data_IF_258955688326
#
_entry.id   IF_258955688326
#
_cell.length_a   1.000
_cell.length_b   1.000
_cell.length_c   1.000
_cell.angle_alpha   90.00
_cell.angle_beta   90.00
_cell.angle_gamma   90.00
#
_symmetry.space_group_name_H-M   'P 1'
#
loop_
_entity.id
_entity.type
_entity.pdbx_description
1 polymer ?
#
# COMPACT_ATOMS: atom_id res chain seq x y z
N UNK A 1 -1.15 -6.47 -0.59
CA UNK A 1 -1.21 -5.90 -1.77
C UNK A 1 -0.45 -4.64 -1.51
N UNK A 2 -0.77 -3.66 -0.05
CA UNK A 2 -0.09 -2.51 0.60
C UNK A 2 1.28 -2.53 0.61
N UNK A 3 1.59 -3.91 1.23
CA UNK A 3 3.29 -4.23 1.39
C UNK A 3 3.85 -4.69 0.00
N UNK A 4 3.49 -4.89 -1.03
CA UNK A 4 4.24 -5.52 -2.61
C UNK A 4 4.12 -3.99 -2.97
N UNK A 5 3.80 -2.58 -2.38
CA UNK A 5 4.59 -1.33 -3.19
C UNK A 5 6.24 -1.04 -2.68
N UNK A 6 6.35 -1.50 -1.57
CA UNK A 6 7.65 -1.86 -0.74
C UNK A 6 8.57 -2.99 -2.59
N UNK A 7 8.14 -3.77 -2.58
CA UNK A 7 8.58 -4.63 -3.89
C UNK A 7 8.86 -3.82 -5.29
N UNK A 8 7.69 -3.50 -5.47
CA UNK A 8 7.74 -2.19 -6.50
C UNK A 8 9.14 -0.89 -5.95
N UNK A 9 9.05 -0.41 -5.10
CA UNK A 9 9.95 0.34 -4.99
C UNK A 9 11.35 0.30 -5.10
N UNK A 10 11.56 -0.97 -4.77
CA UNK A 10 13.22 -2.13 -5.10
C UNK A 10 13.57 -1.74 -6.58
N UNK A 11 12.40 -1.37 -7.48
CA UNK A 11 12.38 -1.85 -9.34
C UNK A 11 12.74 -0.13 -9.58
N UNK A 12 12.91 1.19 -8.85
CA UNK A 12 12.77 2.53 -8.97
C UNK A 12 14.45 2.26 -9.96
N UNK A 13 14.15 3.56 -10.54
CA UNK A 13 15.77 3.20 -11.32
C UNK A 13 16.67 2.09 -12.11
N UNK A 14 15.82 0.99 -12.12
CA UNK A 14 16.28 -0.31 -12.40
C UNK A 14 15.60 -0.85 -13.56
N UNK A 15 16.35 -2.26 -14.23
CA UNK A 15 15.74 -2.91 -14.94
C UNK A 15 16.15 -4.25 -15.15
N UNK A 16 15.49 -5.37 -15.52
CA UNK A 16 16.19 -6.77 -15.26
C UNK A 16 17.68 -7.07 -15.64
N UNK A 17 18.32 -7.78 -14.96
CA UNK A 17 19.49 -8.20 -15.69
C UNK A 17 19.65 -9.44 -16.50
N UNK A 18 19.85 -9.04 -17.42
CA UNK A 18 19.69 -10.33 -18.40
C UNK A 18 20.41 -11.80 -17.71
N UNK A 19 19.51 -13.11 -17.79
CA UNK A 19 19.89 -14.36 -17.42
C UNK A 19 19.97 -14.28 -15.76
N UNK A 20 19.58 -13.05 -15.36
CA UNK A 20 19.82 -13.29 -13.96
C UNK A 20 18.39 -13.06 -12.76
N UNK A 21 18.38 -12.97 -11.78
CA UNK A 21 17.37 -12.83 -11.06
C UNK A 21 17.44 -11.84 -10.53
N UNK A 22 18.34 -10.92 -10.99
CA UNK A 22 18.76 -9.57 -9.82
C UNK A 22 18.44 -8.35 -10.90
N UNK A 23 18.00 -7.09 -10.40
CA UNK A 23 18.00 -6.27 -10.85
C UNK A 23 19.19 -5.31 -10.97
N UNK A 24 19.58 -4.93 -12.26
CA UNK A 24 20.54 -4.11 -12.61
C UNK A 24 20.40 -2.13 -12.28
N UNK A 25 21.37 -1.38 -12.28
CA UNK A 25 20.84 -0.03 -12.59
C UNK A 25 20.70 0.27 -14.19
N UNK A 26 19.44 0.99 -14.44
CA UNK A 26 19.24 1.45 -16.01
C UNK A 26 20.21 2.83 -16.40
N UNK A 27 20.83 2.47 -16.57
CA UNK A 27 22.19 3.30 -16.92
C UNK A 27 22.09 3.95 -18.09
N UNK A 28 20.77 3.51 -18.86
CA UNK A 28 20.38 4.10 -20.32
C UNK A 28 19.06 5.00 -19.91
N UNK A 29 18.16 4.49 -18.61
CA UNK A 29 17.30 5.29 -18.66
C UNK A 29 17.04 6.24 -17.43
N UNK A 30 17.88 7.19 -16.92
CA UNK A 30 17.96 7.68 -15.59
C UNK A 30 16.57 8.53 -15.58
N UNK A 31 15.43 8.77 -14.88
CA UNK A 31 14.17 9.33 -14.70
C UNK A 31 13.07 8.79 -15.71
N UNK A 32 12.86 7.70 -15.70
CA UNK A 32 11.30 7.07 -16.56
C UNK A 32 10.96 6.04 -15.98
N UNK A 33 10.75 6.20 -14.59
CA UNK A 33 9.40 5.55 -13.49
C UNK A 33 8.39 6.22 -13.62
N UNK A 34 7.78 6.42 -14.77
CA UNK A 34 6.56 6.56 -14.80
C UNK A 34 5.82 5.27 -15.49
N UNK A 35 5.90 4.42 -16.03
CA UNK A 35 5.09 2.88 -15.50
C UNK A 35 5.02 2.59 -14.48
N UNK A 36 6.18 2.47 -13.94
CA UNK A 36 6.33 1.70 -12.48
C UNK A 36 5.48 2.22 -11.53
N UNK A 37 5.45 3.40 -11.21
CA UNK A 37 4.51 4.52 -10.43
C UNK A 37 2.87 4.30 -11.22
N UNK A 38 2.82 4.04 -12.13
CA UNK A 38 1.47 3.65 -13.02
C UNK A 38 0.86 2.76 -12.39
N UNK A 39 1.53 1.31 -12.37
CA UNK A 39 2.10 0.26 -11.68
C UNK A 39 1.25 0.26 -10.76
N UNK A 40 2.30 1.05 -9.36
CA UNK A 40 1.50 0.94 -7.95
C UNK A 40 0.57 1.76 -8.10
N UNK A 41 0.31 2.75 -8.47
CA UNK A 41 -1.07 3.64 -8.51
C UNK A 41 -2.25 2.56 -8.95
N UNK A 42 -2.51 1.71 -9.78
CA UNK A 42 -3.19 0.81 -10.04
C UNK A 42 -3.27 -0.68 -9.24
N UNK A 43 -2.38 -0.84 -8.15
CA UNK A 43 -2.67 -1.57 -7.37
C UNK A 43 -3.15 -0.67 -6.09
N UNK A 44 -3.31 0.70 -5.49
CA UNK A 44 -3.78 0.81 -4.68
C UNK A 44 -5.04 1.20 -5.46
N UNK A 45 -5.54 1.61 -6.35
CA UNK A 45 -6.73 1.78 -6.85
C UNK A 45 -7.82 0.41 -6.54
N UNK A 46 -6.82 -0.67 -6.75
CA UNK A 46 -7.60 -2.47 -6.36
C UNK A 46 -7.72 -2.07 -4.94
N UNK A 47 -7.01 -1.86 -3.97
CA UNK A 47 -6.42 -2.00 -2.75
C UNK A 47 -7.98 -0.68 -2.28
N UNK A 48 -8.54 -0.32 -2.94
CA UNK A 48 -9.65 1.08 -2.36
C UNK A 48 -10.58 0.28 -2.59
N UNK A 49 -10.66 -0.09 -3.88
CA UNK A 49 -11.96 -1.09 -4.26
C UNK A 49 -12.40 -2.35 -3.72
N UNK A 50 -10.94 -2.91 -3.06
CA UNK A 50 -11.61 -3.76 -2.16
C UNK A 50 -12.27 -3.78 -0.68
N UNK A 51 -11.48 -2.19 -0.25
CA UNK A 51 -11.52 -1.80 1.09
C UNK A 51 -13.12 -0.97 0.96
N UNK A 52 -13.41 -0.70 -0.45
CA UNK A 52 -14.92 -0.34 -0.44
C UNK A 52 -15.77 -1.29 0.16
N UNK A 53 -15.73 -2.62 -0.95
CA UNK A 53 -16.61 -3.58 -0.69
C UNK A 53 -16.15 -4.20 0.66
N UNK A 54 -15.11 -4.40 1.26
CA UNK A 54 -15.29 -4.85 2.85
C UNK A 54 -16.03 -4.20 3.97
N UNK A 55 -16.38 -2.89 3.05
CA UNK A 55 -16.76 -2.01 4.52
C UNK A 55 -18.53 -1.76 4.28
N UNK A 56 -18.60 -2.55 2.93
CA UNK A 56 -20.06 -2.61 2.13
C UNK A 56 -20.41 -4.25 2.80
N UNK A 57 -19.62 -4.67 3.59
CA UNK A 57 -19.91 -6.57 4.07
C UNK A 57 -20.92 -6.18 5.27
N UNK A 58 -22.19 -7.04 4.79
CA UNK A 58 -23.05 -7.29 6.10
C UNK A 58 -22.17 -7.54 7.37
N UNK A 59 -22.70 -7.47 8.59
CA UNK A 59 -22.89 -8.61 9.58
C UNK A 59 -20.95 -7.94 10.36
N UNK A 60 -20.60 -6.82 9.97
CA UNK A 60 -18.81 -6.60 10.27
C UNK A 60 -19.67 -6.17 11.55
N UNK A 61 -18.52 -6.09 12.72
CA UNK A 61 -18.61 -4.94 13.69
C UNK A 61 -18.06 -3.55 13.83
N UNK A 62 -18.59 -3.06 14.32
CA UNK A 62 -18.74 -1.37 14.24
C UNK A 62 -17.35 -1.43 14.55
N UNK A 63 -16.67 -1.54 15.12
CA UNK A 63 -15.25 -1.94 15.39
C UNK A 63 -14.29 -1.87 13.94
N UNK A 64 -14.21 -2.89 13.22
CA UNK A 64 -13.60 -2.91 12.12
C UNK A 64 -14.48 -2.46 11.17
N UNK A 65 -15.54 -2.11 10.85
CA UNK A 65 -16.13 -0.82 9.94
C UNK A 65 -15.44 0.64 10.34
N UNK A 66 -14.89 0.84 11.95
CA UNK A 66 -14.53 1.79 11.54
C UNK A 66 -12.85 1.86 10.91
N UNK A 67 -11.94 0.94 11.07
CA UNK A 67 -11.05 0.84 10.65
C UNK A 67 -10.69 0.27 9.42
N UNK A 68 -11.62 0.10 8.58
CA UNK A 68 -12.19 -0.28 7.29
C UNK A 68 -12.21 1.03 6.60
N UNK A 69 -13.14 2.05 7.30
CA UNK A 69 -13.09 3.59 7.04
C UNK A 69 -12.07 4.23 6.41
N UNK A 70 -11.14 4.13 8.19
CA UNK A 70 -10.04 5.12 8.17
C UNK A 70 -8.79 4.39 7.14
N UNK A 71 -8.98 3.03 6.95
CA UNK A 71 -8.02 2.48 5.86
C UNK A 71 -8.41 3.14 4.72
N UNK A 72 -10.01 3.33 4.24
CA UNK A 72 -10.03 3.32 3.11
C UNK A 72 -9.89 5.14 2.65
N UNK A 73 -9.88 6.29 3.91
CA UNK A 73 -9.46 7.13 3.74
C UNK A 73 -8.22 7.69 3.58
N UNK A 74 -7.09 6.68 4.11
CA UNK A 74 -5.55 6.85 3.90
C UNK A 74 -5.23 6.22 2.03
N UNK A 75 -5.90 5.53 2.24
CA UNK A 75 -5.77 5.05 0.55
C UNK A 75 -6.10 6.13 -0.63
N UNK A 76 -7.55 6.79 -0.77
CA UNK A 76 -8.35 7.75 -1.35
C UNK A 76 -6.73 9.01 -1.26
N UNK A 77 -6.31 9.30 0.39
CA UNK A 77 -5.52 10.41 0.47
C UNK A 77 -3.77 10.09 -0.82
N UNK A 78 -3.71 8.67 -0.30
CA UNK A 78 -2.61 8.29 -0.79
C UNK A 78 -2.50 8.80 -2.53
N UNK A 79 -3.88 8.27 -2.53
CA UNK A 79 -3.91 7.66 -4.44
C UNK A 79 -4.14 9.31 -4.90
N UNK A 80 -4.77 10.57 -4.38
CA UNK A 80 -5.05 11.63 -4.56
C UNK A 80 -3.80 12.58 -4.85
N UNK A 81 -2.97 12.58 -3.42
CA UNK A 81 -1.36 12.69 -3.59
C UNK A 81 -1.18 12.51 -4.57
N UNK A 82 -0.90 11.25 -5.54
CA UNK A 82 0.00 10.70 -6.35
C UNK A 82 -0.48 11.49 -7.45
N UNK A 83 -2.07 11.15 -7.44
CA UNK A 83 -2.65 12.21 -8.97
C UNK A 83 -2.20 13.45 -9.17
N UNK A 84 -2.15 14.29 -8.15
CA UNK A 84 -1.96 15.58 -7.83
C UNK A 84 -0.86 16.38 -8.13
N UNK A 85 0.41 15.35 -8.38
CA UNK A 85 2.06 15.62 -8.04
C UNK A 85 2.31 15.44 -9.66
N UNK A 86 2.29 16.23 -10.22
CA UNK A 86 2.91 16.53 -11.85
C UNK A 86 4.55 15.85 -12.06
N UNK A 87 5.82 16.07 -10.88
CA UNK A 87 6.50 15.32 -10.74
C UNK A 87 6.81 13.89 -11.01
N UNK A 88 5.56 13.18 -10.31
CA UNK A 88 5.29 11.45 -10.32
C UNK A 88 4.76 11.14 -11.08
N UNK A 89 2.98 12.16 -12.04
CA UNK A 89 1.79 11.69 -13.19
C UNK A 89 2.81 12.03 -14.54
N UNK A 90 4.37 12.00 -14.51
CA UNK A 90 4.45 11.92 -15.88
C UNK A 90 5.41 10.50 -16.28
N UNK A 91 5.78 10.30 -17.47
CA UNK A 91 6.66 9.29 -18.02
C UNK A 91 7.92 9.45 -17.83
N UNK A 92 8.71 10.26 -18.02
CA UNK A 92 9.95 10.58 -17.17
C UNK A 92 10.17 10.78 -15.60
N UNK A 93 9.23 10.54 -14.87
CA UNK A 93 9.60 10.72 -13.01
C UNK A 93 10.84 9.91 -12.66
N UNK A 94 11.07 10.92 -12.05
CA UNK A 94 12.63 11.04 -11.56
C UNK A 94 13.17 9.79 -10.80
N UNK A 95 13.71 8.49 -10.02
CA UNK A 95 14.06 8.09 -9.34
C UNK A 95 13.90 9.30 -7.60
N UNK A 96 14.13 10.28 -7.62
CA UNK A 96 14.07 11.05 -6.25
C UNK A 96 13.04 11.42 -5.84
N UNK A 97 11.78 11.99 -7.54
CA UNK A 97 10.39 12.00 -7.10
C UNK A 97 9.49 10.67 -6.38
N UNK A 98 9.96 9.76 -7.89
CA UNK A 98 9.46 8.16 -7.06
C UNK A 98 9.86 7.60 -5.83
N UNK A 99 10.69 7.61 -5.27
CA UNK A 99 11.70 7.34 -4.01
C UNK A 99 10.70 7.92 -3.09
N UNK A 100 10.10 9.84 -2.96
CA UNK A 100 9.79 10.56 -1.98
C UNK A 100 8.14 10.04 -1.91
N UNK A 101 7.17 8.89 -3.08
CA UNK A 101 6.35 8.53 -3.69
C UNK A 101 6.07 7.37 -3.07
N UNK A 102 6.68 6.21 -3.42
CA UNK A 102 6.58 4.98 -3.13
C UNK A 102 7.32 4.13 -2.30
N UNK A 103 8.59 4.83 -1.61
CA UNK A 103 9.98 4.04 -1.04
C UNK A 103 9.52 4.49 0.32
N UNK A 104 8.26 3.73 1.16
CA UNK A 104 7.91 4.09 2.45
C UNK A 104 9.12 3.50 3.74
N UNK A 105 10.06 2.82 2.64
CA UNK A 105 11.23 1.95 3.55
C UNK A 105 12.33 2.82 3.66
N UNK A 106 13.08 3.59 2.65
CA UNK A 106 13.87 4.63 2.90
C UNK A 106 13.68 6.02 2.91
N UNK A 107 12.61 6.50 2.26
CA UNK A 107 11.87 7.39 2.46
C UNK A 107 10.28 8.16 2.86
N UNK A 108 10.29 7.16 4.40
CA UNK A 108 9.14 7.79 4.88
C UNK A 108 8.43 8.84 4.79
N UNK A 109 9.05 9.93 5.18
CA UNK A 109 9.17 11.31 4.66
C UNK A 109 8.49 12.05 3.68
N UNK A 110 8.49 11.05 2.56
CA UNK A 110 8.27 11.42 1.08
C UNK A 110 7.25 12.78 1.06
N UNK A 111 7.52 13.64 0.49
CA UNK A 111 6.37 14.22 0.40
C UNK A 111 5.44 14.62 -0.31
N UNK A 112 5.75 13.40 -1.02
CA UNK A 112 5.12 12.97 -2.61
C UNK A 112 4.03 12.02 -3.01
N UNK A 113 3.95 11.25 -1.71
CA UNK A 113 3.06 10.08 -1.28
C UNK A 113 3.61 8.90 -0.04
N UNK A 114 4.89 9.18 0.34
CA UNK A 114 5.74 8.45 0.90
C UNK A 114 4.67 8.65 2.42
N UNK A 115 4.66 9.57 2.73
CA UNK A 115 3.62 9.88 4.01
C UNK A 115 2.45 9.29 4.03
N UNK A 116 1.74 10.18 3.02
CA UNK A 116 0.16 8.63 2.93
C UNK A 116 0.29 7.61 2.94
N UNK A 117 1.68 6.65 1.98
CA UNK A 117 2.00 5.65 1.91
C UNK A 117 1.98 4.58 3.20
N UNK A 118 2.77 5.61 3.91
CA UNK A 118 3.08 5.19 5.92
C UNK A 118 1.71 4.77 6.71
N UNK A 119 1.08 6.13 6.36
CA UNK A 119 -0.16 5.98 7.12
C UNK A 119 -1.02 4.94 6.48
N UNK A 120 -1.47 4.73 5.43
CA UNK A 120 -1.98 3.93 5.18
C UNK A 120 -1.52 2.48 5.22
N UNK A 121 -0.27 2.01 5.34
CA UNK A 121 0.41 0.41 5.84
C UNK A 121 0.09 0.41 7.47
N UNK A 122 0.12 1.70 8.04
CA UNK A 122 -0.45 1.69 9.30
C UNK A 122 -1.89 1.08 9.19
N UNK A 123 -2.86 1.93 9.26
CA UNK A 123 -4.17 1.75 9.34
C UNK A 123 -4.07 -0.03 8.96
N UNK A 124 -3.62 -0.39 7.81
CA UNK A 124 -4.09 -1.56 7.18
C UNK A 124 -3.45 -2.91 8.13
N UNK A 125 -2.32 -2.35 8.77
CA UNK A 125 -2.03 -3.29 9.49
C UNK A 125 -2.95 -3.40 11.60
N UNK A 126 -3.31 -2.20 11.35
CA UNK A 126 -4.35 -1.84 12.19
C UNK A 126 -5.59 -2.77 12.32
N UNK A 127 -6.00 -2.66 11.21
CA UNK A 127 -7.14 -3.28 10.70
C UNK A 127 -7.13 -5.11 10.54
N UNK A 128 -5.91 -5.36 10.36
CA UNK A 128 -5.53 -6.76 10.20
C UNK A 128 -5.57 -6.98 12.05
N UNK A 129 -4.73 -6.56 12.98
CA UNK A 129 -4.37 -6.86 13.75
C UNK A 129 -6.28 -7.30 14.57
N UNK A 130 -6.70 -6.16 14.20
CA UNK A 130 -8.09 -5.99 14.97
C UNK A 130 -8.90 -7.44 14.32
N UNK A 131 -9.08 -7.97 13.09
CA UNK A 131 -9.76 -8.78 12.31
C UNK A 131 -8.68 -10.17 12.99
N UNK A 132 -7.70 -9.87 13.22
CA UNK A 132 -6.90 -11.51 13.83
C UNK A 132 -7.59 -11.74 14.87
N UNK A 133 -7.82 -10.38 16.03
CA UNK A 133 -8.31 -10.75 17.28
C UNK A 133 -9.67 -10.75 17.60
N UNK A 134 -10.74 -10.71 16.57
CA UNK A 134 -11.79 -11.24 16.27
C UNK A 134 -12.12 -12.66 16.09
N UNK A 135 -10.80 -12.92 15.35
CA UNK A 135 -10.90 -14.74 14.82
C UNK A 135 -10.59 -15.32 16.42
N UNK A 136 -9.23 -14.99 16.26
CA UNK A 136 -8.77 -15.66 18.10
C UNK A 136 -9.65 -15.82 18.83
N UNK A 137 -10.82 -14.67 19.13
CA UNK A 137 -11.61 -15.06 20.47
C UNK A 137 -12.62 -15.57 20.32
N UNK A 138 -13.06 -15.40 19.07
CA UNK A 138 -14.15 -16.31 18.41
C UNK A 138 -13.51 -18.19 18.51
N UNK A 139 -12.25 -18.58 18.16
CA UNK A 139 -11.53 -20.14 18.75
C UNK A 139 -11.73 -19.77 20.17
N UNK A 140 -11.13 -19.14 21.19
CA UNK A 140 -11.22 -18.91 22.32
C UNK A 140 -12.83 -19.61 22.87
N UNK A 141 -13.84 -18.88 22.37
CA UNK A 141 -15.17 -19.15 23.26
C UNK A 141 -15.46 -20.39 22.45
N UNK A 142 -15.02 -21.22 21.57
CA UNK A 142 -15.79 -22.31 21.15
C UNK A 142 -14.80 -23.08 21.75
N UNK A 143 -13.22 -23.16 21.69
CA UNK A 143 -12.45 -24.06 22.64
C UNK A 143 -12.99 -24.17 23.88
N UNK A 144 -12.92 -23.33 25.08
CA UNK A 144 -13.42 -22.98 26.03
C UNK A 144 -14.01 -24.33 26.72
N UNK A 145 -14.09 -24.69 28.14
CA UNK A 145 -14.88 -25.68 28.55
C UNK A 145 -16.41 -25.38 28.65
N UNK A 146 -17.66 -26.16 28.50
CA UNK A 146 -18.70 -25.88 28.49
C UNK A 146 -19.13 -25.73 30.22
N UNK A 147 -19.57 -24.66 30.54
CA UNK A 147 -20.21 -23.90 31.70
C UNK A 147 -20.66 -25.32 32.44
N UNK A 148 -20.12 -25.95 33.41
CA UNK A 148 -20.66 -26.85 34.23
C UNK A 148 -22.09 -26.25 34.98
#
# INVERSE_FOLDING_TARGET
MVKSIDELAKAIGKKIKQNSEDLEVDNGKNNKNGELVAGAFQVMLTVKAKLEKLGDTPEISEELKGKITDSKSKCKEFVDKIKADSDISKAEATDEHVKKAIDQVNTPAGEKGGVELVKLNKSIGELLKAANAAVEAAIAELTAPAKS
#
